data_IF_004228504913
#
_entry.id   IF_004228504913
#
_cell.length_a   1.000
_cell.length_b   1.000
_cell.length_c   1.000
_cell.angle_alpha   90.00
_cell.angle_beta   90.00
_cell.angle_gamma   90.00
#
_symmetry.space_group_name_H-M   'P 1'
#
loop_
_entity.id
_entity.type
_entity.pdbx_description
1 polymer ?
#
# COMPACT_ATOMS: atom_id res chain seq x y z
N UNK A 1 -60.38 -2.98 70.74
CA UNK A 1 -59.58 -1.69 70.28
C UNK A 1 -57.82 -2.17 70.13
N UNK A 2 -57.65 -1.44 68.79
CA UNK A 2 -55.82 -2.11 68.32
C UNK A 2 -55.31 -2.58 68.72
N UNK A 3 -54.18 -3.41 68.03
CA UNK A 3 -53.60 -2.94 66.85
C UNK A 3 -52.61 -4.03 66.41
N UNK A 4 -52.09 -3.92 65.45
CA UNK A 4 -51.70 -5.39 65.09
C UNK A 4 -49.73 -5.85 64.55
N UNK A 5 -50.00 -6.94 64.98
CA UNK A 5 -48.49 -7.00 63.84
C UNK A 5 -48.13 -9.03 63.58
N UNK A 6 -48.59 -9.65 62.40
CA UNK A 6 -48.00 -9.84 61.35
C UNK A 6 -47.31 -11.13 61.96
N UNK A 7 -47.71 -12.35 61.45
CA UNK A 7 -47.37 -13.78 61.29
C UNK A 7 -48.25 -14.10 59.86
N UNK A 8 -47.47 -13.94 58.82
CA UNK A 8 -47.68 -14.97 57.69
C UNK A 8 -46.90 -15.26 56.88
N UNK A 9 -46.19 -16.36 56.97
CA UNK A 9 -45.02 -17.33 55.82
C UNK A 9 -45.17 -16.35 54.11
N UNK A 10 -44.03 -17.08 53.41
CA UNK A 10 -43.79 -17.12 52.11
C UNK A 10 -43.18 -15.61 51.25
N UNK A 11 -42.30 -16.25 50.76
CA UNK A 11 -41.61 -15.91 49.34
C UNK A 11 -40.85 -14.68 49.35
N UNK A 12 -39.81 -14.94 48.55
CA UNK A 12 -39.30 -13.67 47.80
C UNK A 12 -37.32 -13.96 48.13
N UNK A 13 -37.18 -14.61 47.82
CA UNK A 13 -35.47 -14.83 46.94
C UNK A 13 -34.58 -13.29 46.81
N UNK A 14 -33.82 -12.97 47.06
CA UNK A 14 -33.07 -12.23 47.20
C UNK A 14 -32.70 -12.11 45.37
N UNK A 15 -33.26 -11.27 44.69
CA UNK A 15 -33.05 -12.10 42.96
C UNK A 15 -32.11 -10.46 43.11
N UNK A 16 -30.92 -11.14 42.59
CA UNK A 16 -29.65 -10.56 41.99
C UNK A 16 -30.45 -9.35 40.86
N UNK A 17 -30.58 -8.36 40.50
CA UNK A 17 -31.86 -8.11 39.51
C UNK A 17 -31.44 -8.48 38.23
N UNK A 18 -32.72 -8.35 37.14
CA UNK A 18 -32.41 -8.35 35.50
C UNK A 18 -31.31 -7.51 34.78
N UNK A 19 -30.77 -6.48 35.55
CA UNK A 19 -29.69 -5.97 34.82
C UNK A 19 -28.53 -6.63 34.71
N UNK A 20 -27.96 -7.70 35.95
CA UNK A 20 -26.93 -8.45 35.83
C UNK A 20 -26.92 -9.43 34.58
N UNK A 21 -28.14 -9.95 34.30
CA UNK A 21 -28.39 -10.94 33.19
C UNK A 21 -28.52 -10.36 31.94
N UNK A 22 -29.22 -9.23 31.68
CA UNK A 22 -29.26 -8.08 30.76
C UNK A 22 -27.47 -7.73 30.14
N UNK A 23 -26.90 -7.13 31.19
CA UNK A 23 -25.28 -7.09 30.60
C UNK A 23 -24.27 -7.97 30.54
N UNK A 24 -25.04 -9.27 30.80
CA UNK A 24 -23.87 -10.59 30.79
C UNK A 24 -24.42 -11.04 29.50
N UNK A 25 -25.62 -10.84 29.07
CA UNK A 25 -26.50 -11.44 27.77
C UNK A 25 -26.08 -10.14 27.00
N UNK A 26 -25.94 -9.33 26.65
CA UNK A 26 -25.49 -7.87 26.05
C UNK A 26 -23.48 -8.31 25.62
N UNK A 27 -22.94 -8.17 26.47
CA UNK A 27 -21.46 -8.91 26.30
C UNK A 27 -21.40 -10.24 25.33
N UNK A 28 -22.36 -10.96 25.75
CA UNK A 28 -22.65 -12.12 24.75
C UNK A 28 -22.73 -11.78 23.61
N UNK A 29 -23.41 -10.92 23.27
CA UNK A 29 -23.91 -11.13 21.98
C UNK A 29 -22.63 -10.03 20.94
N UNK A 30 -22.67 -9.07 21.75
CA UNK A 30 -20.83 -8.02 21.49
C UNK A 30 -20.12 -9.32 21.21
N UNK A 31 -19.38 -9.96 22.04
CA UNK A 31 -18.51 -11.26 21.79
C UNK A 31 -18.88 -11.89 20.53
N UNK A 32 -20.28 -12.30 20.28
CA UNK A 32 -20.51 -13.14 19.14
C UNK A 32 -20.65 -12.63 17.81
N UNK A 33 -20.98 -11.56 18.11
CA UNK A 33 -20.60 -10.01 16.64
C UNK A 33 -18.82 -9.43 16.46
N UNK A 34 -18.16 -9.34 17.30
CA UNK A 34 -16.90 -9.21 17.12
C UNK A 34 -15.96 -10.88 16.85
N UNK A 35 -16.09 -12.00 17.22
CA UNK A 35 -15.77 -13.10 16.89
C UNK A 35 -16.49 -13.21 15.43
N UNK A 36 -17.65 -13.11 14.37
CA UNK A 36 -17.96 -13.25 13.81
C UNK A 36 -17.46 -12.44 12.44
N UNK A 37 -17.25 -10.95 12.99
CA UNK A 37 -16.46 -9.49 12.23
C UNK A 37 -15.26 -10.01 11.72
N UNK A 38 -14.22 -10.94 13.16
CA UNK A 38 -12.61 -11.34 13.30
C UNK A 38 -12.63 -12.38 12.07
N UNK A 39 -14.22 -12.95 11.78
CA UNK A 39 -13.78 -14.33 10.47
C UNK A 39 -14.10 -13.88 9.20
N UNK A 40 -14.93 -12.85 9.39
CA UNK A 40 -15.52 -12.17 7.96
C UNK A 40 -13.80 -12.04 7.31
N UNK A 41 -13.15 -10.62 8.72
CA UNK A 41 -12.13 -10.36 8.63
C UNK A 41 -11.06 -10.79 7.70
N UNK A 42 -10.96 -12.22 8.47
CA UNK A 42 -9.62 -13.35 7.94
C UNK A 42 -10.24 -13.96 6.80
N UNK A 43 -11.52 -13.78 6.10
CA UNK A 43 -11.18 -14.17 5.02
C UNK A 43 -11.45 -13.32 3.64
N UNK A 44 -11.27 -11.66 3.96
CA UNK A 44 -11.57 -10.99 3.28
C UNK A 44 -9.40 -10.98 2.74
N UNK A 45 -8.95 -11.18 4.25
CA UNK A 45 -7.79 -11.16 4.24
C UNK A 45 -7.08 -12.60 3.60
N UNK A 46 -7.40 -13.18 3.56
CA UNK A 46 -6.93 -14.84 3.00
C UNK A 46 -7.06 -14.51 1.52
N UNK A 47 -8.20 -13.89 0.71
CA UNK A 47 -8.75 -13.52 -0.19
C UNK A 47 -7.74 -12.68 -1.17
N UNK A 48 -7.22 -11.85 -0.35
CA UNK A 48 -6.59 -10.91 -0.57
C UNK A 48 -5.04 -11.02 -0.62
N UNK A 49 -4.77 -11.86 0.00
CA UNK A 49 -3.23 -13.05 0.15
C UNK A 49 -3.06 -14.27 -1.13
N UNK A 50 -4.47 -14.44 -1.49
CA UNK A 50 -4.31 -15.67 -2.59
C UNK A 50 -4.27 -14.64 -3.92
N UNK A 51 -4.95 -13.59 -3.80
CA UNK A 51 -5.27 -12.56 -4.79
C UNK A 51 -3.59 -11.80 -5.22
N UNK A 52 -2.96 -11.42 -4.15
CA UNK A 52 -1.33 -11.05 -4.10
C UNK A 52 -0.47 -11.95 -4.69
N UNK A 53 -0.69 -13.37 -4.05
CA UNK A 53 0.07 -14.50 -4.42
C UNK A 53 0.01 -14.84 -5.83
N UNK A 54 -0.96 -14.83 -6.62
CA UNK A 54 -1.43 -15.14 -8.06
C UNK A 54 -1.00 -13.99 -8.96
N UNK A 55 -0.91 -12.50 -8.74
CA UNK A 55 -0.49 -10.99 -9.27
C UNK A 55 0.77 -11.54 -8.86
N UNK A 56 1.45 -11.88 -7.79
CA UNK A 56 3.35 -12.16 -7.64
C UNK A 56 3.76 -13.30 -8.24
N UNK A 57 2.55 -13.88 -8.58
CA UNK A 57 3.35 -15.27 -9.67
C UNK A 57 3.84 -14.87 -11.09
N UNK A 58 2.95 -13.78 -11.37
CA UNK A 58 2.68 -13.51 -13.06
C UNK A 58 3.41 -11.97 -13.38
N UNK A 59 3.34 -11.26 -12.83
CA UNK A 59 3.34 -9.60 -12.84
C UNK A 59 4.61 -8.66 -12.09
N UNK A 60 5.07 -7.55 -12.91
CA UNK A 60 5.57 -6.63 -12.26
C UNK A 60 4.92 -5.54 -11.21
N UNK A 61 6.34 -5.09 -10.45
CA UNK A 61 5.57 -4.72 -8.93
C UNK A 61 4.31 -3.18 -9.68
N UNK A 62 3.59 -2.96 -8.50
CA UNK A 62 2.98 -1.95 -8.90
C UNK A 62 2.83 -0.80 -7.58
N UNK A 63 3.58 0.45 -7.90
CA UNK A 63 3.22 1.47 -7.34
C UNK A 63 1.79 2.52 -7.48
N UNK A 64 1.35 2.45 -6.31
CA UNK A 64 0.44 3.36 -6.55
C UNK A 64 0.14 4.69 -5.87
N UNK A 65 0.37 5.93 -7.04
CA UNK A 65 0.54 6.93 -6.94
C UNK A 65 -1.02 7.45 -5.92
N UNK A 66 -0.55 8.04 -4.82
CA UNK A 66 -1.58 8.66 -3.50
C UNK A 66 -1.66 10.11 -3.87
N UNK A 67 -2.39 11.21 -2.82
CA UNK A 67 -2.68 12.20 -2.81
C UNK A 67 -3.90 13.27 -3.05
N UNK A 68 -3.56 14.25 -2.58
CA UNK A 68 -4.82 15.25 -2.52
C UNK A 68 -4.95 15.61 -4.07
N UNK A 69 -5.93 16.08 -4.94
CA UNK A 69 -6.36 16.45 -6.14
C UNK A 69 -5.73 17.73 -6.34
N UNK A 70 -4.79 18.01 -7.52
CA UNK A 70 -3.91 18.75 -7.87
C UNK A 70 -2.60 18.65 -7.07
N UNK A 71 -2.50 17.94 -6.37
CA UNK A 71 -0.92 17.61 -5.80
C UNK A 71 0.08 17.46 -7.03
N UNK A 72 -0.24 17.60 -7.97
CA UNK A 72 0.48 16.80 -9.22
C UNK A 72 0.72 15.75 -9.70
N UNK A 73 -0.48 14.70 -9.40
CA UNK A 73 -0.23 13.34 -9.53
C UNK A 73 -0.07 12.66 -11.30
N UNK A 74 -0.92 13.13 -11.84
CA UNK A 74 -0.59 12.97 -13.33
C UNK A 74 0.66 13.84 -14.17
N UNK A 75 0.91 14.90 -13.42
CA UNK A 75 1.77 15.43 -14.11
C UNK A 75 3.35 14.69 -13.79
N UNK A 76 3.18 13.95 -12.40
CA UNK A 76 4.24 13.36 -11.85
C UNK A 76 4.59 11.87 -13.00
N UNK A 77 3.27 10.93 -12.86
CA UNK A 77 3.14 9.80 -13.91
C UNK A 77 3.49 10.23 -15.13
N UNK A 78 3.16 11.13 -15.85
CA UNK A 78 3.57 11.71 -17.46
C UNK A 78 4.69 12.55 -17.42
N UNK A 79 5.50 12.62 -16.45
CA UNK A 79 6.95 13.10 -16.55
C UNK A 79 7.97 11.90 -15.71
N UNK A 80 7.16 10.99 -15.14
CA UNK A 80 7.97 9.62 -15.02
C UNK A 80 7.75 8.45 -16.15
N UNK A 81 6.83 8.67 -17.05
CA UNK A 81 6.21 7.83 -18.33
C UNK A 81 7.07 7.79 -19.69
N UNK A 82 7.77 9.55 -19.87
CA UNK A 82 8.12 9.98 -21.13
C UNK A 82 10.01 9.49 -20.99
N UNK A 83 10.63 8.51 -20.08
CA UNK A 83 11.96 8.39 -19.79
C UNK A 83 12.16 6.88 -20.53
N UNK A 84 11.22 6.22 -21.19
CA UNK A 84 11.18 5.24 -22.02
C UNK A 84 9.99 4.17 -21.80
N UNK A 85 8.58 4.31 -22.58
CA UNK A 85 8.03 3.07 -22.95
C UNK A 85 6.56 3.19 -23.41
N UNK A 86 6.17 2.23 -24.19
CA UNK A 86 4.84 2.25 -24.82
C UNK A 86 3.89 2.41 -24.43
N UNK A 87 2.79 3.15 -24.70
CA UNK A 87 1.45 2.95 -24.39
C UNK A 87 0.31 2.40 -24.46
N UNK A 88 -0.33 2.40 -23.64
CA UNK A 88 -2.10 2.32 -24.06
C UNK A 88 -2.80 3.58 -23.11
N UNK A 89 -3.16 4.10 -23.60
CA UNK A 89 -4.34 5.06 -23.29
C UNK A 89 -6.06 4.96 -23.34
N UNK A 90 -6.68 5.18 -22.48
CA UNK A 90 -7.65 5.41 -22.34
C UNK A 90 -8.02 6.50 -21.46
N UNK A 91 -8.98 7.37 -22.36
CA UNK A 91 -9.64 9.07 -21.76
C UNK A 91 -10.17 8.72 -20.53
N UNK A 92 -9.95 9.31 -19.51
CA UNK A 92 -11.09 10.11 -18.63
C UNK A 92 -9.68 10.44 -17.48
N UNK A 93 -10.07 11.68 -16.97
CA UNK A 93 -9.01 12.72 -16.09
C UNK A 93 -9.38 12.23 -14.72
N UNK A 94 -8.87 10.88 -14.26
CA UNK A 94 -8.78 10.01 -13.34
C UNK A 94 -10.32 9.79 -12.67
N UNK A 95 -11.39 8.94 -12.90
CA UNK A 95 -11.99 8.03 -12.48
C UNK A 95 -11.73 6.40 -12.41
N UNK A 96 -11.43 6.41 -13.87
CA UNK A 96 -10.65 4.88 -14.35
C UNK A 96 -8.94 5.00 -13.94
N UNK A 97 -8.23 3.98 -13.00
CA UNK A 97 -6.70 4.20 -12.88
C UNK A 97 -5.91 4.28 -14.31
N UNK A 98 -4.75 5.17 -14.46
CA UNK A 98 -4.07 4.91 -15.60
C UNK A 98 -2.20 4.67 -15.05
N UNK A 99 -2.47 3.51 -15.71
CA UNK A 99 -1.12 2.42 -15.10
C UNK A 99 -0.13 3.08 -16.40
N UNK A 100 1.22 2.93 -16.19
CA UNK A 100 2.24 3.39 -16.80
C UNK A 100 3.47 2.72 -16.45
N UNK A 101 4.06 2.09 -17.56
CA UNK A 101 5.69 1.13 -17.46
C UNK A 101 6.71 2.63 -16.76
N UNK A 102 7.65 2.40 -15.90
CA UNK A 102 8.46 2.65 -15.63
C UNK A 102 9.60 2.36 -15.19
N UNK A 103 10.91 2.25 -16.01
CA UNK A 103 12.04 1.88 -15.64
C UNK A 103 12.65 2.44 -14.40
N UNK A 104 13.41 2.03 -13.31
CA UNK A 104 14.24 2.21 -12.11
C UNK A 104 15.56 2.27 -12.71
N UNK A 105 16.29 3.08 -12.10
CA UNK A 105 17.72 3.32 -11.83
C UNK A 105 18.82 1.78 -11.97
N UNK A 106 18.29 0.75 -11.46
CA UNK A 106 18.68 -0.58 -11.31
C UNK A 106 18.19 -1.37 -12.55
N UNK A 107 17.32 -0.54 -13.38
CA UNK A 107 17.31 -1.48 -14.43
C UNK A 107 15.64 -2.24 -14.79
N UNK A 108 15.25 -2.61 -13.59
CA UNK A 108 13.64 -3.11 -13.36
C UNK A 108 12.78 -2.28 -14.07
N UNK A 109 12.10 -3.01 -13.68
CA UNK A 109 10.58 -2.25 -14.84
C UNK A 109 9.25 -2.24 -13.28
N UNK A 110 8.88 -1.17 -13.26
CA UNK A 110 7.81 -1.56 -12.30
C UNK A 110 6.48 -0.94 -13.11
N UNK A 111 5.56 -0.98 -12.48
CA UNK A 111 4.38 0.26 -12.90
C UNK A 111 4.01 1.28 -12.16
N UNK A 112 3.39 2.36 -12.60
CA UNK A 112 3.06 3.72 -11.86
C UNK A 112 1.70 3.36 -12.15
N UNK A 113 0.76 3.55 -10.82
CA UNK A 113 -0.85 3.76 -11.45
C UNK A 113 -1.31 5.42 -10.70
N UNK A 114 -1.28 5.96 -11.54
CA UNK A 114 -2.50 7.08 -10.95
C UNK A 114 -3.99 6.75 -10.64
N UNK A 115 -4.44 6.84 -9.49
CA UNK A 115 -5.45 6.79 -8.42
C UNK A 115 -6.11 8.05 -8.35
N UNK A 116 -7.21 8.01 -8.06
CA UNK A 116 -8.11 9.28 -8.29
C UNK A 116 -7.88 9.76 -7.14
N UNK A 117 -7.89 11.14 -7.10
CA UNK A 117 -7.17 12.40 -6.11
C UNK A 117 -8.08 12.33 -4.98
N UNK A 118 -7.61 12.50 -3.97
CA UNK A 118 -8.08 12.29 -2.26
C UNK A 118 -8.75 14.30 -2.22
N UNK A 119 -10.34 14.25 -1.58
CA UNK A 119 -10.68 15.13 -1.67
C UNK A 119 -10.87 15.41 -0.60
N UNK A 120 -10.76 16.68 0.19
CA UNK A 120 -11.15 17.11 1.62
C UNK A 120 -12.69 16.01 1.74
N UNK A 121 -13.32 15.66 3.04
CA UNK A 121 -14.27 14.95 3.34
C UNK A 121 -14.80 14.15 2.36
N UNK A 122 -14.47 13.42 1.95
CA UNK A 122 -15.30 12.37 1.12
C UNK A 122 -16.33 11.52 1.65
N UNK A 123 -17.47 12.73 1.07
CA UNK A 123 -18.83 12.25 1.96
C UNK A 123 -19.08 10.15 1.96
N UNK A 124 -19.68 10.04 3.06
CA UNK A 124 -19.59 8.95 3.71
C UNK A 124 -20.44 7.93 2.57
N UNK A 125 -21.24 8.45 1.74
CA UNK A 125 -21.74 7.72 0.75
C UNK A 125 -21.32 7.30 -0.46
N UNK A 126 -20.16 8.41 -0.67
CA UNK A 126 -19.51 7.85 -2.31
C UNK A 126 -17.99 7.20 -1.32
N UNK A 127 -17.56 7.30 -0.68
CA UNK A 127 -16.53 6.19 0.52
C UNK A 127 -16.92 4.89 0.28
N UNK A 128 -17.93 4.10 -0.52
CA UNK A 128 -18.24 2.70 -1.18
C UNK A 128 -17.76 2.67 -2.35
N UNK A 129 -17.99 4.15 -3.06
CA UNK A 129 -17.70 3.97 -4.39
C UNK A 129 -16.33 4.08 -4.64
N UNK A 130 -15.22 5.10 -4.01
CA UNK A 130 -14.13 4.84 -4.18
C UNK A 130 -13.04 4.19 -3.42
N UNK A 131 -13.98 3.15 -2.47
CA UNK A 131 -13.08 2.11 -2.06
C UNK A 131 -12.84 1.09 -3.05
N UNK A 132 -13.62 0.84 -4.04
CA UNK A 132 -13.64 -0.37 -5.18
C UNK A 132 -12.28 0.67 -6.13
N UNK A 133 -12.24 2.01 -6.15
CA UNK A 133 -11.34 2.44 -6.83
C UNK A 133 -9.70 2.41 -6.36
N UNK A 134 -10.16 2.43 -4.50
CA UNK A 134 -8.60 2.66 -3.72
C UNK A 134 -8.07 1.18 -3.09
N UNK A 135 -9.06 0.21 -3.90
CA UNK A 135 -8.84 -1.36 -3.63
C UNK A 135 -7.75 -1.81 -4.37
N UNK A 136 -7.30 -1.07 -5.53
CA UNK A 136 -5.57 -1.21 -6.32
C UNK A 136 -4.55 -0.71 -5.09
N UNK A 137 -5.43 1.18 -5.05
CA UNK A 137 -4.16 1.48 -3.41
C UNK A 137 -3.74 0.14 -2.93
N UNK A 138 -4.84 -0.62 -2.26
CA UNK A 138 -4.66 -1.76 -0.87
C UNK A 138 -3.80 -2.84 -1.57
N UNK A 139 -3.81 -3.25 -3.04
CA UNK A 139 -3.14 -4.33 -3.58
C UNK A 139 -1.37 -3.70 -3.93
N UNK A 140 -1.42 -2.27 -3.98
CA UNK A 140 0.33 -1.75 -4.74
C UNK A 140 1.53 -2.20 -3.69
N UNK A 141 2.17 -2.43 -4.33
CA UNK A 141 3.65 -2.76 -3.41
C UNK A 141 3.99 -1.72 -3.03
N UNK A 142 3.95 -0.58 -3.38
CA UNK A 142 4.36 0.74 -2.70
C UNK A 142 3.26 1.82 -2.72
N UNK A 143 3.50 2.99 -2.13
CA UNK A 143 2.59 3.72 -1.99
C UNK A 143 3.64 5.13 -2.17
N UNK A 144 3.37 5.99 -3.61
CA UNK A 144 3.90 7.43 -3.55
C UNK A 144 2.79 8.41 -3.44
N UNK A 145 3.16 8.98 -1.93
CA UNK A 145 2.62 10.06 -1.42
C UNK A 145 2.70 11.05 -2.44
N UNK A 146 1.69 11.89 -2.98
CA UNK A 146 2.66 13.30 -3.78
C UNK A 146 1.48 14.26 -2.92
N UNK A 147 2.57 15.02 -2.42
CA UNK A 147 2.24 16.26 -1.53
C UNK A 147 2.75 17.66 -2.33
N UNK A 148 1.74 18.67 -2.60
CA UNK A 148 1.95 19.85 -2.83
C UNK A 148 2.50 20.75 -2.02
N UNK A 149 3.88 21.32 -1.60
CA UNK A 149 4.13 21.88 -0.47
C UNK A 149 3.92 23.34 -0.34
N UNK A 150 3.52 23.70 -1.41
CA UNK A 150 3.26 25.47 -1.91
C UNK A 150 1.73 25.53 -1.19
N UNK A 151 1.17 24.43 -0.71
CA UNK A 151 -0.40 24.27 -0.55
C UNK A 151 -0.48 25.04 0.93
N UNK A 152 -0.88 26.43 1.59
CA UNK A 152 -0.60 26.34 3.02
C UNK A 152 -1.66 25.50 3.99
N UNK A 153 -2.30 24.18 3.96
CA UNK A 153 -2.82 23.41 4.58
C UNK A 153 -2.24 22.21 4.30
N UNK A 154 -0.80 22.08 3.24
CA UNK A 154 -0.27 20.77 3.38
C UNK A 154 0.32 19.76 4.49
N UNK A 155 0.38 20.16 5.43
CA UNK A 155 0.36 19.21 6.81
C UNK A 155 -0.75 18.93 6.61
N UNK A 156 -1.77 19.15 6.73
CA UNK A 156 -3.41 18.99 6.91
C UNK A 156 -3.84 17.97 5.73
N UNK A 157 -3.48 18.45 4.90
CA UNK A 157 -3.78 17.39 3.32
C UNK A 157 -3.00 15.60 3.83
N UNK A 158 -1.79 15.86 4.24
CA UNK A 158 -0.85 15.04 3.69
C UNK A 158 -1.64 13.87 5.28
N UNK A 159 -2.17 14.38 6.72
CA UNK A 159 -2.38 14.39 7.35
C UNK A 159 -3.88 13.33 7.21
N UNK A 160 -4.98 13.97 6.54
CA UNK A 160 -6.02 12.84 5.84
C UNK A 160 -5.70 12.46 4.58
N UNK A 161 -5.05 12.56 4.08
CA UNK A 161 -4.45 10.84 3.31
C UNK A 161 -3.71 10.07 3.74
N UNK A 162 -3.50 10.37 4.83
CA UNK A 162 -2.63 9.05 5.51
C UNK A 162 -4.26 8.29 6.40
N UNK A 163 -4.69 9.58 7.36
CA UNK A 163 -6.07 8.81 8.11
C UNK A 163 -7.12 7.76 6.85
N UNK A 164 -6.97 8.52 5.62
CA UNK A 164 -7.84 7.35 4.89
C UNK A 164 -7.21 6.55 4.29
N UNK A 165 -6.05 6.38 4.17
CA UNK A 165 -5.05 5.03 3.57
C UNK A 165 -5.33 3.96 4.66
N UNK A 166 -5.08 4.24 6.41
CA UNK A 166 -5.37 3.69 7.32
C UNK A 166 -6.93 2.75 7.41
N UNK A 167 -7.91 3.76 7.31
CA UNK A 167 -9.26 3.33 7.04
C UNK A 167 -9.50 2.13 5.87
N UNK A 168 -8.71 2.48 4.98
CA UNK A 168 -8.87 1.44 3.82
C UNK A 168 -7.92 0.09 3.80
N UNK A 169 -7.29 -0.19 4.91
CA UNK A 169 -6.41 -0.95 5.09
C UNK A 169 -5.14 -1.11 4.37
N UNK A 170 -4.53 0.23 4.10
CA UNK A 170 -3.36 0.19 3.51
C UNK A 170 -2.06 0.11 4.25
N UNK A 171 -2.59 0.18 5.45
CA UNK A 171 -1.38 0.35 6.69
C UNK A 171 -0.07 -0.61 6.55
N UNK A 172 0.93 -0.20 6.88
CA UNK A 172 2.12 -0.83 6.82
C UNK A 172 2.78 -1.16 5.19
N UNK A 173 2.66 -0.50 4.54
CA UNK A 173 3.29 -0.85 3.02
C UNK A 173 4.29 0.12 2.63
N UNK A 174 5.52 -0.26 2.58
CA UNK A 174 6.56 0.85 1.79
C UNK A 174 5.69 2.35 1.55
N UNK A 175 6.07 3.15 1.64
CA UNK A 175 5.68 4.54 1.43
C UNK A 175 7.21 5.44 0.87
N UNK A 176 7.06 5.94 -0.12
CA UNK A 176 8.15 7.37 -0.05
C UNK A 176 6.98 8.95 -0.32
N UNK A 177 7.41 9.43 0.08
CA UNK A 177 6.05 11.25 -0.04
C UNK A 177 7.23 11.80 -1.23
N UNK A 178 6.75 12.12 -2.16
CA UNK A 178 7.35 12.82 -3.04
C UNK A 178 6.74 14.48 -2.98
N UNK A 179 7.26 15.21 -2.36
CA UNK A 179 7.30 16.90 -1.75
C UNK A 179 7.30 17.72 -2.85
N UNK A 180 5.96 17.57 -3.54
CA UNK A 180 5.91 18.19 -5.29
C UNK A 180 5.85 19.69 -5.06
N UNK A 181 5.86 20.87 -6.28
CA UNK A 181 6.12 21.86 -6.95
C UNK A 181 7.15 22.41 -6.19
N UNK A 182 8.20 21.70 -5.63
CA UNK A 182 9.48 22.60 -5.16
C UNK A 182 10.21 23.53 -5.63
N UNK A 183 9.69 23.96 -7.33
CA UNK A 183 9.65 24.89 -8.25
C UNK A 183 9.37 26.12 -7.96
N UNK A 184 8.51 26.39 -7.15
CA UNK A 184 7.53 27.34 -6.58
C UNK A 184 8.08 27.75 -4.91
N UNK A 185 8.95 27.07 -4.74
CA UNK A 185 10.08 27.72 -3.38
C UNK A 185 11.29 28.39 -3.87
N UNK A 186 11.34 29.47 -2.92
CA UNK A 186 13.09 29.96 -2.79
C UNK A 186 14.44 29.24 -2.94
N UNK A 187 13.85 27.90 -2.13
CA UNK A 187 15.46 26.81 -1.53
C UNK A 187 14.20 25.58 -1.73
N UNK A 188 14.48 24.36 -2.47
CA UNK A 188 14.02 23.08 -2.72
C UNK A 188 13.75 22.69 -1.49
N UNK A 189 14.75 22.54 -0.45
CA UNK A 189 14.99 22.10 0.82
C UNK A 189 14.62 22.38 1.43
N UNK A 190 13.67 23.93 1.81
CA UNK A 190 12.67 24.29 2.56
C UNK A 190 11.53 23.16 2.36
N UNK A 191 11.33 22.70 1.15
CA UNK A 191 9.86 21.46 1.75
C UNK A 191 10.34 20.61 2.73
N UNK A 192 11.05 20.57 2.85
CA UNK A 192 11.81 19.47 4.37
C UNK A 192 10.84 20.00 5.51
N UNK A 193 10.72 20.80 5.82
CA UNK A 193 10.10 21.38 6.99
C UNK A 193 8.46 21.17 6.68
N UNK A 194 8.18 20.96 5.84
CA UNK A 194 6.45 20.25 5.73
C UNK A 194 6.79 18.85 6.04
N UNK A 195 7.81 17.92 6.10
CA UNK A 195 8.18 17.01 5.80
C UNK A 195 8.01 16.00 7.25
N UNK A 196 8.14 16.53 8.74
CA UNK A 196 7.75 15.92 9.84
C UNK A 196 7.36 14.83 9.67
N UNK A 197 7.53 13.82 10.57
CA UNK A 197 6.67 12.88 10.53
C UNK A 197 5.81 12.25 9.35
N UNK A 198 6.21 12.54 8.18
CA UNK A 198 6.09 11.85 6.68
C UNK A 198 7.66 10.34 6.40
N UNK A 199 7.06 9.68 5.70
CA UNK A 199 7.87 8.29 5.43
C UNK A 199 8.63 9.16 4.16
N UNK A 200 10.04 8.49 4.14
CA UNK A 200 11.33 8.15 3.02
C UNK A 200 10.64 10.11 2.07
N UNK A 201 10.44 11.21 2.75
CA UNK A 201 9.99 12.26 1.80
C UNK A 201 11.65 12.93 0.98
N UNK A 202 11.01 13.48 0.08
CA UNK A 202 11.64 13.40 -1.11
C UNK A 202 11.75 14.82 -1.83
N UNK A 203 12.14 15.84 -2.02
CA UNK A 203 11.95 16.82 -2.77
C UNK A 203 11.91 17.00 -4.07
N UNK A 204 10.66 17.17 -5.25
CA UNK A 204 10.39 17.23 -6.29
C UNK A 204 9.83 18.61 -6.60
N UNK A 205 10.23 18.65 -8.25
CA UNK A 205 8.87 19.27 -9.15
C UNK A 205 9.13 17.93 -10.24
N UNK A 206 7.75 17.77 -10.61
CA UNK A 206 6.94 16.97 -11.90
C UNK A 206 6.79 17.69 -12.89
N UNK A 207 7.30 18.99 -12.48
CA UNK A 207 6.54 19.98 -14.07
C UNK A 207 8.31 20.06 -14.41
N UNK A 208 9.23 20.50 -13.88
CA UNK A 208 10.82 20.91 -13.90
C UNK A 208 11.71 19.68 -14.39
N UNK A 209 11.20 18.30 -13.90
CA UNK A 209 11.90 17.22 -13.62
C UNK A 209 12.55 17.08 -12.19
N UNK A 210 12.72 18.42 -11.51
CA UNK A 210 13.84 18.59 -10.67
C UNK A 210 13.73 17.31 -9.35
N UNK A 211 14.48 16.74 -9.01
CA UNK A 211 14.73 14.98 -7.93
C UNK A 211 13.99 14.18 -8.37
N UNK A 212 13.36 14.02 -9.35
CA UNK A 212 12.60 12.78 -10.11
C UNK A 212 13.83 11.70 -10.18
N UNK A 213 14.99 11.73 -10.51
CA UNK A 213 15.72 11.02 -10.31
C UNK A 213 16.09 9.79 -8.76
N UNK A 214 16.72 10.96 -7.87
CA UNK A 214 16.03 10.97 -6.69
C UNK A 214 14.67 10.01 -5.79
N UNK A 215 14.04 10.17 -6.46
CA UNK A 215 12.63 10.02 -6.41
C UNK A 215 12.65 8.42 -6.48
N UNK A 216 13.12 7.81 -7.83
CA UNK A 216 13.11 6.61 -8.35
C UNK A 216 14.21 5.68 -7.46
N UNK A 217 14.98 5.99 -6.88
CA UNK A 217 16.37 5.53 -6.22
C UNK A 217 15.64 5.12 -4.79
N UNK A 218 14.72 5.88 -4.16
CA UNK A 218 13.80 5.93 -3.22
C UNK A 218 12.84 4.91 -3.44
N UNK A 219 12.29 4.85 -3.96
CA UNK A 219 11.14 4.06 -4.89
C UNK A 219 11.72 2.82 -5.08
N UNK A 220 13.06 2.36 -5.53
CA UNK A 220 13.57 1.30 -5.70
C UNK A 220 14.21 0.43 -4.71
N UNK A 221 14.80 1.59 -3.33
CA UNK A 221 15.00 1.07 -2.48
C UNK A 221 14.21 0.50 -1.33
N UNK A 222 12.92 1.28 -1.36
CA UNK A 222 11.84 0.81 -0.66
C UNK A 222 11.28 -0.54 -0.93
N UNK A 223 11.25 -0.78 -2.59
CA UNK A 223 11.09 -1.83 -3.05
C UNK A 223 11.90 -2.97 -2.28
N UNK A 224 13.12 -2.15 -2.85
CA UNK A 224 13.73 -3.67 -2.21
C UNK A 224 13.90 -3.94 -0.48
N UNK A 225 13.48 -3.61 0.47
CA UNK A 225 13.54 -3.70 1.51
C UNK A 225 13.18 -5.01 2.10
N UNK A 226 11.94 -5.78 1.10
CA UNK A 226 11.52 -7.32 1.63
C UNK A 226 12.04 -7.97 0.70
N UNK A 227 12.91 -7.56 -0.10
CA UNK A 227 13.81 -8.81 -0.98
C UNK A 227 15.03 -9.89 -0.22
N UNK A 228 15.16 -10.66 0.00
CA UNK A 228 16.05 -11.48 0.49
C UNK A 228 16.95 -12.73 -0.77
N UNK A 229 18.68 -12.30 0.02
CA UNK A 229 19.39 -12.84 -0.56
C UNK A 229 19.15 -14.06 -0.99
N UNK A 230 20.05 -14.31 -2.29
CA UNK A 230 19.78 -15.85 -3.06
C UNK A 230 20.74 -15.61 -4.03
N UNK A 231 21.57 -16.81 -3.89
CA UNK A 231 22.67 -17.58 -4.93
C UNK A 231 22.18 -18.34 -5.49
N UNK A 232 21.97 -19.10 -6.83
CA UNK A 232 21.34 -19.77 -7.09
C UNK A 232 22.34 -19.97 -8.75
N UNK A 233 22.35 -21.21 -9.54
CA UNK A 233 23.03 -21.54 -10.78
C UNK A 233 21.02 -21.99 -11.72
N UNK A 234 21.53 -20.91 -12.71
CA UNK A 234 19.83 -21.34 -13.56
C UNK A 234 20.40 -21.68 -14.79
N UNK A 235 19.78 -23.33 -14.86
CA UNK A 235 20.40 -23.56 -16.22
C UNK A 235 19.67 -23.21 -17.11
N UNK A 236 20.38 -23.42 -18.66
CA UNK A 236 20.25 -22.66 -19.66
C UNK A 236 18.94 -23.13 -20.29
N UNK A 237 18.44 -24.04 -20.12
CA UNK A 237 16.89 -24.68 -20.23
C UNK A 237 16.16 -23.90 -19.96
N UNK A 238 16.13 -23.04 -18.67
CA UNK A 238 15.10 -22.45 -17.80
C UNK A 238 15.57 -20.59 -17.88
N UNK A 239 16.16 -19.74 -18.77
CA UNK A 239 15.69 -18.60 -19.29
C UNK A 239 14.24 -17.97 -18.80
N UNK A 240 13.38 -18.73 -18.08
CA UNK A 240 12.21 -18.23 -17.67
C UNK A 240 12.42 -17.48 -16.33
N UNK A 241 13.15 -18.81 -16.41
CA UNK A 241 13.64 -18.23 -14.23
C UNK A 241 14.30 -16.92 -14.49
N UNK A 242 15.52 -17.05 -15.18
CA UNK A 242 16.44 -16.18 -15.16
C UNK A 242 15.95 -14.51 -15.52
N UNK A 243 14.43 -14.72 -16.89
CA UNK A 243 14.00 -13.30 -16.50
C UNK A 243 13.06 -13.14 -15.22
N UNK A 244 12.53 -13.97 -14.46
CA UNK A 244 12.14 -13.63 -13.78
C UNK A 244 12.54 -13.56 -12.48
N UNK A 245 13.65 -13.66 -12.16
CA UNK A 245 14.85 -12.88 -11.28
C UNK A 245 15.29 -11.60 -11.69
N UNK A 246 15.41 -11.35 -13.06
CA UNK A 246 15.37 -9.66 -13.38
C UNK A 246 14.13 -9.04 -13.46
N UNK A 247 12.78 -9.40 -13.41
CA UNK A 247 12.17 -8.62 -13.57
C UNK A 247 11.25 -8.48 -12.24
N UNK A 248 11.54 -9.67 -11.20
CA UNK A 248 11.51 -9.39 -9.83
C UNK A 248 12.24 -9.33 -8.54
N UNK A 249 13.53 -9.06 -9.03
CA UNK A 249 14.83 -8.96 -8.32
C UNK A 249 15.20 -8.09 -8.50
N UNK A 250 16.60 -8.18 -7.87
CA UNK A 250 17.85 -7.46 -8.29
C UNK A 250 18.94 -7.95 -8.18
N UNK A 251 19.55 -7.90 -9.84
CA UNK A 251 21.01 -9.19 -9.57
C UNK A 251 21.73 -8.22 -9.16
N UNK A 252 22.54 -8.73 -8.31
CA UNK A 252 24.18 -8.27 -8.41
C UNK A 252 25.80 -8.75 -8.95
N UNK A 253 25.30 -10.20 -9.03
CA UNK A 253 26.25 -10.57 -9.58
C UNK A 253 25.93 -11.82 -10.43
N UNK A 254 25.90 -11.95 -12.10
CA UNK A 254 25.93 -12.62 -12.88
C UNK A 254 27.45 -13.68 -13.55
N UNK A 255 27.37 -14.59 -13.63
CA UNK A 255 28.65 -15.56 -14.14
C UNK A 255 27.99 -16.67 -14.72
N UNK A 256 28.37 -16.94 -16.05
CA UNK A 256 28.27 -17.56 -16.99
C UNK A 256 29.15 -19.20 -16.58
N UNK A 257 28.79 -20.11 -16.21
CA UNK A 257 29.17 -21.08 -15.81
C UNK A 257 28.96 -22.62 -16.81
N UNK A 258 29.75 -23.81 -16.37
CA UNK A 258 29.50 -24.86 -17.83
C UNK A 258 28.23 -25.38 -17.72
N UNK A 259 27.84 -25.33 -16.17
CA UNK A 259 26.40 -25.86 -15.95
C UNK A 259 24.81 -24.83 -15.83
N UNK A 260 25.14 -24.18 -16.08
CA UNK A 260 24.27 -22.83 -16.42
C UNK A 260 25.08 -20.98 -15.97
N UNK A 261 23.76 -20.57 -15.83
CA UNK A 261 24.10 -19.48 -15.26
C UNK A 261 23.87 -18.96 -13.89
N UNK A 262 25.49 -19.12 -13.16
CA UNK A 262 25.30 -18.11 -11.64
C UNK A 262 25.14 -17.32 -11.30
N UNK A 263 23.68 -16.65 -10.57
CA UNK A 263 22.95 -15.58 -10.05
C UNK A 263 23.44 -15.33 -8.66
N UNK A 264 24.03 -14.24 -8.26
CA UNK A 264 23.80 -13.78 -6.37
C UNK A 264 22.43 -12.71 -6.83
N UNK A 265 21.60 -12.13 -6.56
CA UNK A 265 20.27 -11.52 -6.68
C UNK A 265 19.77 -11.59 -5.28
N UNK A 266 19.11 -10.58 -4.68
CA UNK A 266 18.06 -10.11 -4.06
C UNK A 266 16.66 -10.63 -4.81
N UNK A 267 15.89 -11.66 -4.16
CA UNK A 267 14.64 -12.17 -4.81
C UNK A 267 12.89 -12.04 -3.67
N UNK A 268 12.03 -11.38 -4.40
CA UNK A 268 10.78 -11.94 -2.93
C UNK A 268 10.99 -13.25 -2.58
N UNK A 269 10.62 -13.23 -0.76
CA UNK A 269 10.42 -14.74 -0.38
C UNK A 269 9.78 -15.92 -1.37
N UNK A 270 8.56 -15.38 -2.02
CA UNK A 270 7.65 -16.37 -2.51
C UNK A 270 8.78 -16.90 -3.79
N UNK A 271 9.56 -16.39 -4.54
CA UNK A 271 10.40 -17.05 -5.67
C UNK A 271 12.12 -17.78 -5.39
N UNK A 272 11.79 -17.95 -3.65
CA UNK A 272 13.15 -18.69 -3.28
C UNK A 272 12.85 -20.17 -3.17
N UNK A 273 11.40 -20.24 -2.72
CA UNK A 273 11.01 -21.52 -3.02
C UNK A 273 11.02 -22.35 -4.30
N UNK A 274 10.38 -21.48 -5.68
CA UNK A 274 10.72 -21.91 -6.44
C UNK A 274 12.02 -22.32 -7.41
N UNK A 275 13.04 -21.37 -6.82
CA UNK A 275 13.77 -20.94 -7.05
C UNK A 275 14.62 -22.30 -7.08
N UNK A 276 15.18 -22.64 -5.68
CA UNK A 276 15.78 -23.32 -5.15
C UNK A 276 14.88 -24.71 -5.31
N UNK A 277 13.83 -25.40 -6.15
CA UNK A 277 13.67 -26.11 -6.33
C UNK A 277 14.29 -26.78 -7.67
N UNK A 278 14.32 -25.34 -8.57
CA UNK A 278 14.88 -26.03 -9.93
C UNK A 278 16.14 -25.54 -10.13
N UNK A 279 17.12 -24.42 -9.58
CA UNK A 279 17.91 -24.14 -9.69
C UNK A 279 19.15 -24.65 -8.30
N UNK A 280 20.32 -25.04 -8.77
CA UNK A 280 21.01 -25.88 -7.77
C UNK A 280 22.02 -24.89 -6.73
#
# INVERSE_FOLDING_TARGET
>A
QAGGRAGGATGGVGVRGPGETQLETDRRVIRRRIAHLKRELEKVRAHRSRYRARRRRQGLPVVSIVGYTNAGKSTLLNALADADVLVEDKLFATLDPTTRRVKLPGGRVVLFTDTVGFIQKLPTDLVAAFRATLEETVEADLLLHVLDVTHPQARRQAQAVLETLEDIGAIGKPMVTALNKVDRLPDPQQALAVAEGLPNPVPISALTGYGLDRLLEEVEAALERDLVPLEVVVPFDRGDLLRLIRERGTVEREVHTPEGTRIAARVPRDLVGLLNAVCQ
#
